data_IF_903160320331
#
_entry.id   IF_903160320331
#
_cell.length_a   1.000
_cell.length_b   1.000
_cell.length_c   1.000
_cell.angle_alpha   90.00
_cell.angle_beta   90.00
_cell.angle_gamma   90.00
#
_symmetry.space_group_name_H-M   'P 1'
#
loop_
_entity.id
_entity.type
_entity.pdbx_description
1 polymer ?
#
# COMPACT_ATOMS: atom_id res chain seq x y z
N UNK A 1 -8.01 47.46 -8.06
CA UNK A 1 -9.18 45.97 -7.74
C UNK A 1 -8.38 44.87 -7.17
N UNK A 2 -8.88 43.89 -6.29
CA UNK A 2 -8.63 43.05 -5.49
C UNK A 2 -8.68 42.09 -6.53
N UNK A 3 -7.37 41.11 -6.60
CA UNK A 3 -7.35 40.31 -7.84
C UNK A 3 -8.83 39.62 -7.47
N UNK A 4 -9.60 38.71 -8.59
CA UNK A 4 -10.67 37.99 -8.12
C UNK A 4 -10.05 36.63 -8.00
N UNK A 5 -10.11 36.14 -7.39
CA UNK A 5 -9.86 34.73 -6.27
C UNK A 5 -9.78 34.03 -7.04
N UNK A 6 -9.79 33.01 -8.09
CA UNK A 6 -10.09 31.94 -9.00
C UNK A 6 -10.16 30.70 -8.12
N UNK A 7 -10.94 30.10 -8.22
CA UNK A 7 -11.37 28.58 -7.14
C UNK A 7 -9.99 27.86 -7.87
N UNK A 8 -9.22 27.96 -6.24
CA UNK A 8 -8.15 26.80 -6.33
C UNK A 8 -8.08 25.26 -6.94
N UNK A 9 -7.43 24.80 -7.90
CA UNK A 9 -8.08 23.51 -8.11
C UNK A 9 -7.19 22.80 -6.92
N UNK A 10 -8.08 21.82 -6.21
CA UNK A 10 -7.88 21.16 -5.46
C UNK A 10 -7.05 20.07 -5.71
N UNK A 11 -5.96 19.84 -5.23
CA UNK A 11 -5.21 18.67 -5.64
C UNK A 11 -5.73 17.66 -5.29
N UNK A 12 -6.44 17.15 -4.32
CA UNK A 12 -6.74 16.19 -3.63
C UNK A 12 -8.36 15.14 -4.43
N UNK A 13 -8.69 16.39 -4.87
CA UNK A 13 -10.26 16.36 -6.04
C UNK A 13 -9.26 16.00 -7.57
N UNK A 14 -8.41 16.65 -8.03
CA UNK A 14 -7.67 16.25 -9.17
C UNK A 14 -7.60 14.47 -9.04
N UNK A 15 -6.88 14.56 -8.06
CA UNK A 15 -5.82 12.65 -7.79
C UNK A 15 -7.10 11.78 -7.88
N UNK A 16 -8.53 11.67 -7.00
CA UNK A 16 -9.01 10.94 -7.50
C UNK A 16 -9.88 10.62 -8.95
N UNK A 17 -9.68 11.76 -9.78
CA UNK A 17 -9.91 11.10 -11.14
C UNK A 17 -8.79 10.88 -11.76
N UNK A 18 -7.36 10.89 -11.26
CA UNK A 18 -6.65 9.89 -11.58
C UNK A 18 -6.79 8.21 -11.56
N UNK A 19 -7.31 8.34 -10.10
CA UNK A 19 -7.47 6.71 -9.63
C UNK A 19 -8.91 6.15 -10.40
N UNK A 20 -9.86 7.12 -10.38
CA UNK A 20 -11.42 6.79 -11.03
C UNK A 20 -11.27 6.64 -13.00
N UNK A 21 -10.22 7.13 -13.42
CA UNK A 21 -9.82 6.37 -14.76
C UNK A 21 -9.19 5.62 -15.01
N UNK A 22 -8.14 4.98 -13.79
CA UNK A 22 -7.65 3.93 -14.32
C UNK A 22 -8.41 2.67 -13.87
N UNK A 23 -9.06 2.66 -12.60
CA UNK A 23 -10.09 1.62 -12.56
C UNK A 23 -11.57 1.95 -13.90
N UNK A 24 -11.92 2.54 -14.37
CA UNK A 24 -12.54 2.26 -15.26
C UNK A 24 -12.21 2.21 -16.48
N UNK A 25 -10.82 2.18 -16.78
CA UNK A 25 -10.21 1.59 -17.72
C UNK A 25 -10.06 -0.05 -17.93
N UNK A 26 -9.38 -0.44 -16.63
CA UNK A 26 -9.49 -1.54 -15.95
C UNK A 26 -10.77 -2.36 -15.72
N UNK A 27 -12.03 -1.65 -15.95
CA UNK A 27 -13.57 -2.68 -15.42
C UNK A 27 -13.59 -3.06 -17.12
N UNK A 28 -12.98 -2.70 -17.93
CA UNK A 28 -13.37 -3.70 -19.34
C UNK A 28 -12.60 -5.26 -19.29
N UNK A 29 -11.44 -5.16 -18.36
CA UNK A 29 -10.95 -6.49 -18.26
C UNK A 29 -11.47 -7.27 -17.45
N UNK A 30 -12.47 -6.96 -16.41
CA UNK A 30 -12.67 -7.79 -14.93
C UNK A 30 -13.42 -9.35 -15.48
N UNK A 31 -12.95 -10.31 -15.29
CA UNK A 31 -12.47 -11.51 -15.37
C UNK A 31 -12.52 -12.21 -16.95
N UNK A 32 -11.72 -11.21 -17.56
CA UNK A 32 -11.28 -11.44 -18.89
C UNK A 32 -10.02 -13.09 -18.76
N UNK A 33 -9.34 -13.02 -17.54
CA UNK A 33 -8.17 -13.48 -17.37
C UNK A 33 -6.99 -13.11 -17.68
N UNK A 34 -7.08 -11.48 -18.57
CA UNK A 34 -5.95 -11.10 -19.02
C UNK A 34 -5.51 -10.25 -17.95
N UNK A 35 -4.53 -10.28 -16.79
CA UNK A 35 -3.94 -9.41 -16.10
C UNK A 35 -2.93 -8.46 -16.64
N UNK A 36 -2.23 -8.48 -18.12
CA UNK A 36 -1.54 -7.78 -18.40
C UNK A 36 -2.04 -6.54 -19.11
N UNK A 37 -3.07 -6.86 -19.97
CA UNK A 37 -3.70 -5.96 -20.50
C UNK A 37 -4.56 -5.42 -19.71
N UNK A 38 -5.15 -6.04 -18.42
CA UNK A 38 -5.90 -4.85 -17.45
C UNK A 38 -4.97 -3.87 -16.97
N UNK A 39 -3.33 -4.38 -16.76
CA UNK A 39 -2.20 -3.39 -16.45
C UNK A 39 -2.14 -2.49 -16.98
N UNK A 40 -1.77 -2.93 -18.29
CA UNK A 40 -1.32 -1.98 -19.08
C UNK A 40 -2.84 -0.65 -19.40
N UNK A 41 -3.82 -1.13 -19.24
CA UNK A 41 -4.86 -0.29 -19.88
C UNK A 41 -5.13 0.71 -18.18
N UNK A 42 -4.98 0.28 -17.54
CA UNK A 42 -4.63 1.42 -16.15
C UNK A 42 -3.81 1.86 -15.91
N UNK A 43 -2.32 1.69 -16.15
CA UNK A 43 -1.22 2.12 -16.28
C UNK A 43 -1.59 3.45 -17.41
N UNK A 44 -1.48 3.29 -18.54
CA UNK A 44 -1.88 4.54 -19.68
C UNK A 44 -2.90 5.21 -19.14
N UNK A 45 -4.13 4.93 -18.37
CA UNK A 45 -5.48 5.68 -18.38
C UNK A 45 -4.83 6.71 -16.88
N UNK A 46 -3.98 6.31 -16.09
CA UNK A 46 -3.67 6.80 -14.51
C UNK A 46 -2.64 8.07 -15.14
N UNK A 47 -1.74 7.70 -15.88
CA UNK A 47 -0.82 8.36 -16.34
C UNK A 47 -1.22 9.53 -17.26
N UNK A 48 -1.87 9.74 -18.08
CA UNK A 48 -2.67 10.28 -19.08
C UNK A 48 -3.48 11.50 -18.33
N UNK A 49 -4.08 11.43 -17.09
CA UNK A 49 -5.10 12.11 -16.30
C UNK A 49 -3.68 13.07 -15.27
N UNK A 50 -2.97 11.97 -15.06
CA UNK A 50 -1.50 12.65 -13.98
C UNK A 50 -1.10 13.60 -14.61
N UNK A 51 -0.41 13.76 -16.04
CA UNK A 51 -0.39 14.92 -17.08
C UNK A 51 -0.69 16.07 -16.89
N UNK A 52 -2.29 16.00 -16.18
CA UNK A 52 -3.27 17.21 -16.44
C UNK A 52 -3.29 17.83 -14.89
N UNK A 53 -2.75 17.32 -13.96
CA UNK A 53 -2.76 17.09 -12.96
C UNK A 53 -1.66 18.56 -12.44
N UNK A 54 -1.79 19.77 -11.52
CA UNK A 54 -1.42 20.56 -10.97
C UNK A 54 -0.38 20.46 -10.14
N UNK A 55 0.95 19.80 -10.24
CA UNK A 55 1.99 19.25 -9.71
C UNK A 55 2.84 18.90 -10.53
N UNK A 56 4.01 19.16 -9.98
CA UNK A 56 5.70 18.73 -9.86
C UNK A 56 6.01 17.26 -9.55
N UNK A 57 5.12 16.17 -9.75
CA UNK A 57 5.49 14.97 -9.41
C UNK A 57 7.05 14.37 -10.20
N UNK A 58 7.21 13.40 -8.82
CA UNK A 58 8.46 12.40 -9.40
C UNK A 58 7.73 11.19 -8.58
N UNK A 59 7.64 9.79 -9.87
CA UNK A 59 6.78 8.76 -9.31
C UNK A 59 8.61 7.84 -8.38
N UNK A 60 8.27 7.78 -7.34
CA UNK A 60 8.36 7.47 -6.27
C UNK A 60 8.45 5.71 -6.39
N UNK A 61 7.34 5.14 -6.37
CA UNK A 61 7.14 3.75 -6.42
C UNK A 61 6.39 3.43 -7.58
N UNK A 62 6.12 3.26 -8.51
CA UNK A 62 5.37 2.77 -9.53
C UNK A 62 5.68 1.46 -10.27
N UNK A 63 5.70 0.97 -11.30
CA UNK A 63 5.41 -0.11 -12.56
C UNK A 63 6.87 -0.75 -12.18
N UNK A 64 7.71 0.23 -12.33
CA UNK A 64 9.08 -0.94 -12.22
C UNK A 64 10.12 0.11 -12.34
N UNK A 65 11.58 -0.26 -13.11
CA UNK A 65 12.90 0.26 -13.41
C UNK A 65 12.32 0.78 -14.84
N UNK A 66 12.97 2.04 -14.99
CA UNK A 66 12.90 2.77 -16.11
C UNK A 66 13.02 1.69 -17.89
N UNK A 67 13.88 0.71 -17.65
CA UNK A 67 14.08 -0.21 -18.49
C UNK A 67 12.98 -1.55 -18.50
N UNK A 68 12.23 -1.39 -17.75
CA UNK A 68 11.40 -2.67 -17.38
C UNK A 68 9.66 -2.10 -17.74
N UNK A 69 9.69 -0.67 -17.59
CA UNK A 69 7.81 0.25 -17.47
C UNK A 69 8.36 1.50 -18.45
N UNK A 70 8.10 0.89 -19.40
CA UNK A 70 7.47 2.37 -20.30
C UNK A 70 6.71 3.35 -19.80
N UNK A 71 6.20 3.50 -18.50
CA UNK A 71 5.09 4.04 -17.65
C UNK A 71 4.96 4.35 -16.45
N UNK A 72 5.29 5.62 -15.93
CA UNK A 72 5.03 5.04 -14.30
C UNK A 72 6.11 4.50 -13.65
N UNK A 73 7.24 4.95 -14.10
CA UNK A 73 9.03 3.90 -13.98
C UNK A 73 8.86 4.57 -12.81
N UNK A 74 9.90 4.48 -12.00
CA UNK A 74 10.85 4.99 -10.45
C UNK A 74 11.30 5.93 -11.14
N UNK A 75 11.48 7.21 -11.09
CA UNK A 75 12.13 7.98 -11.09
C UNK A 75 10.88 9.63 -12.79
N UNK A 76 10.46 8.54 -13.34
CA UNK A 76 9.16 9.56 -13.93
C UNK A 76 8.87 11.04 -13.47
N UNK A 77 8.46 12.10 -14.14
CA UNK A 77 7.96 12.97 -13.78
C UNK A 77 6.57 12.99 -14.34
N UNK A 78 5.93 13.78 -13.19
CA UNK A 78 4.56 13.65 -13.81
C UNK A 78 3.66 14.98 -13.37
N UNK A 79 2.67 15.10 -13.66
CA UNK A 79 1.92 16.11 -13.38
C UNK A 79 2.45 17.34 -14.38
N UNK A 80 1.42 18.98 -14.16
CA UNK A 80 1.89 19.44 -15.51
C UNK A 80 3.06 20.64 -15.53
N UNK A 81 3.94 20.18 -14.01
CA UNK A 81 5.10 20.86 -13.36
C UNK A 81 4.95 22.18 -13.08
N UNK A 82 3.58 22.41 -12.67
CA UNK A 82 2.97 23.37 -11.81
C UNK A 82 3.85 23.36 -9.79
N UNK A 83 4.04 23.89 -9.01
CA UNK A 83 3.89 23.60 -7.52
C UNK A 83 2.50 23.20 -7.41
N UNK A 84 2.79 22.14 -6.31
CA UNK A 84 3.60 21.93 -5.39
C UNK A 84 4.52 20.60 -6.11
N UNK A 85 6.25 20.74 -5.60
CA UNK A 85 7.06 19.58 -5.57
C UNK A 85 6.34 18.31 -4.66
N UNK A 86 6.15 17.47 -5.33
CA UNK A 86 5.36 15.71 -4.91
C UNK A 86 6.04 14.62 -5.02
N UNK A 87 6.80 13.66 -4.26
CA UNK A 87 6.61 12.09 -4.24
C UNK A 87 5.56 11.47 -4.48
N UNK A 88 5.37 10.91 -5.59
CA UNK A 88 4.42 10.37 -5.93
C UNK A 88 4.68 8.52 -6.01
N UNK A 89 3.57 8.14 -5.32
CA UNK A 89 3.22 6.33 -5.42
C UNK A 89 2.10 6.31 -5.97
N UNK A 90 2.49 5.44 -7.00
CA UNK A 90 1.00 4.42 -7.73
C UNK A 90 1.30 3.52 -8.01
N UNK A 91 0.00 2.69 -8.18
CA UNK A 91 -0.53 1.24 -7.79
C UNK A 91 -1.44 1.34 -8.74
N UNK A 92 -1.82 1.42 -10.17
CA UNK A 92 -2.61 0.91 -11.21
C UNK A 92 -3.80 0.49 -11.04
N UNK A 93 -3.50 -0.98 -10.60
CA UNK A 93 -4.15 -1.85 -10.24
C UNK A 93 -3.52 -2.76 -8.80
N UNK A 94 -3.98 -2.47 -7.71
CA UNK A 94 -3.34 -3.35 -6.37
C UNK A 94 -4.32 -5.03 -6.79
N UNK A 95 -3.87 -6.31 -7.32
CA UNK A 95 -4.35 -7.14 -7.91
C UNK A 95 -4.90 -7.47 -9.21
N UNK A 96 -3.76 -7.47 -10.28
CA UNK A 96 -3.95 -7.37 -11.24
C UNK A 96 -4.88 -9.27 -11.12
N UNK A 97 -4.41 -10.01 -10.57
CA UNK A 97 -4.71 -11.03 -10.96
C UNK A 97 -6.30 -11.31 -10.47
N UNK A 98 -6.69 -10.21 -9.40
CA UNK A 98 -8.22 -10.50 -8.92
C UNK A 98 -8.92 -9.46 -10.27
N UNK A 99 -8.42 -8.42 -10.72
CA UNK A 99 -9.07 -8.14 -11.73
C UNK A 99 -9.91 -9.19 -12.80
N UNK A 100 -8.52 -9.82 -13.13
CA UNK A 100 -7.99 -10.53 -14.56
C UNK A 100 -9.48 -11.82 -14.09
N UNK A 101 -9.51 -12.34 -13.10
CA UNK A 101 -9.97 -13.34 -12.16
C UNK A 101 -11.68 -13.17 -12.22
N UNK A 102 -12.28 -11.64 -12.31
CA UNK A 102 -13.31 -11.14 -11.94
C UNK A 102 -13.52 -11.23 -10.03
N UNK A 103 -12.42 -11.21 -9.47
CA UNK A 103 -12.74 -11.13 -7.97
C UNK A 103 -12.98 -9.84 -7.05
N UNK A 104 -13.37 -9.68 -5.90
CA UNK A 104 -12.94 -8.15 -4.73
C UNK A 104 -11.98 -8.26 -5.05
N UNK A 105 -11.88 -7.06 -4.01
CA UNK A 105 -10.97 -6.10 -3.53
C UNK A 105 -9.89 -5.61 -4.67
N UNK A 106 -10.16 -5.67 -6.20
CA UNK A 106 -8.83 -5.04 -6.88
C UNK A 106 -9.52 -3.29 -6.81
N UNK A 107 -8.11 -2.86 -6.61
CA UNK A 107 -7.91 -1.08 -6.30
C UNK A 107 -7.49 -0.34 -6.92
N UNK A 108 -7.28 0.61 -7.50
CA UNK A 108 -6.77 1.66 -8.30
C UNK A 108 -6.17 2.91 -7.03
N UNK A 109 -4.92 3.28 -6.52
CA UNK A 109 -4.35 3.52 -6.22
C UNK A 109 -3.69 4.49 -6.14
N UNK A 110 -3.39 5.58 -5.72
CA UNK A 110 -1.92 6.34 -5.38
C UNK A 110 -2.18 7.59 -4.47
N UNK A 111 -0.86 7.56 -3.88
CA UNK A 111 -0.87 8.48 -3.00
C UNK A 111 1.00 9.47 -3.06
N UNK A 112 0.46 10.31 -2.47
CA UNK A 112 1.02 11.54 -2.79
C UNK A 112 1.51 12.54 -1.53
N UNK A 113 2.76 12.87 -1.48
CA UNK A 113 3.08 13.49 -0.28
C UNK A 113 4.79 14.35 -0.65
N UNK A 114 4.47 15.14 0.42
CA UNK A 114 5.85 16.32 0.02
C UNK A 114 7.08 15.80 -0.83
N UNK A 115 7.93 16.35 -1.25
CA UNK A 115 9.05 15.79 -1.98
C UNK A 115 9.84 15.48 -0.93
N UNK A 116 10.93 13.71 -1.02
CA UNK A 116 11.54 13.67 -0.18
C UNK A 116 10.95 12.84 1.03
N UNK A 117 9.89 13.26 1.46
CA UNK A 117 9.08 12.40 2.28
C UNK A 117 8.51 11.41 2.16
N UNK A 118 8.85 10.53 0.85
CA UNK A 118 8.55 9.42 0.85
C UNK A 118 9.40 7.84 1.02
N UNK A 119 8.90 6.89 1.42
CA UNK A 119 9.98 6.39 1.70
C UNK A 119 10.69 5.42 0.21
N UNK A 120 11.51 5.25 -0.19
CA UNK A 120 12.22 4.77 -1.35
C UNK A 120 12.45 2.82 -1.35
N UNK A 121 11.93 1.76 -1.58
CA UNK A 121 12.01 0.83 -0.88
C UNK A 121 13.70 -0.37 -1.56
N UNK A 122 14.13 0.83 -2.11
CA UNK A 122 15.31 0.24 -2.83
C UNK A 122 15.30 -1.16 -3.18
N UNK A 123 16.40 -1.79 -3.42
CA UNK A 123 16.60 -3.45 -3.84
C UNK A 123 15.48 -4.59 -3.10
N UNK A 124 14.39 -4.04 -2.02
CA UNK A 124 14.04 -5.07 -1.01
C UNK A 124 13.01 -5.10 -1.80
N UNK A 125 12.39 -6.21 -1.97
CA UNK A 125 10.91 -6.67 -2.73
C UNK A 125 9.93 -7.00 -1.65
N UNK A 126 10.50 -7.24 -1.00
CA UNK A 126 9.56 -7.93 0.54
C UNK A 126 9.70 -6.91 1.88
N UNK A 127 8.70 -7.05 2.72
CA UNK A 127 8.18 -6.40 3.87
C UNK A 127 7.81 -6.73 4.71
N UNK A 128 7.81 -7.33 5.87
CA UNK A 128 7.11 -7.84 7.03
C UNK A 128 6.58 -6.48 7.39
N UNK A 129 4.78 -6.66 7.64
CA UNK A 129 4.07 -5.77 8.02
C UNK A 129 3.22 -5.99 9.09
N UNK A 130 2.92 -5.23 9.73
CA UNK A 130 1.38 -5.05 10.69
C UNK A 130 0.60 -3.79 10.60
N UNK A 131 -0.71 -3.79 10.11
CA UNK A 131 -0.99 -2.05 10.20
C UNK A 131 -2.45 -2.68 11.17
N UNK A 132 -2.63 -1.34 11.76
CA UNK A 132 -3.97 -1.42 12.77
C UNK A 132 -4.28 0.13 12.31
N UNK A 133 -5.94 0.30 12.88
CA UNK A 133 -6.39 1.27 13.31
C UNK A 133 -6.00 2.53 14.47
N UNK A 134 -6.97 3.67 14.50
CA UNK A 134 -6.33 4.78 15.22
C UNK A 134 -6.48 4.26 16.85
N UNK A 135 -7.51 2.86 17.35
CA UNK A 135 -7.58 2.60 18.49
C UNK A 135 -6.60 1.48 19.19
N UNK A 136 -5.46 1.22 17.62
CA UNK A 136 -4.61 0.12 18.71
C UNK A 136 -3.50 0.67 18.23
N UNK A 137 -3.18 2.14 17.42
CA UNK A 137 -2.00 2.25 16.76
C UNK A 137 -0.69 2.50 17.38
N UNK A 138 -0.77 2.33 18.58
CA UNK A 138 0.34 2.74 19.78
C UNK A 138 0.23 1.23 20.46
N UNK A 139 -0.34 0.35 19.89
CA UNK A 139 -0.40 -1.33 20.76
C UNK A 139 0.15 -2.24 20.20
N UNK A 140 0.82 -2.10 18.66
CA UNK A 140 1.84 -3.26 17.75
C UNK A 140 2.82 -2.82 17.94
N UNK A 141 3.34 -4.09 17.82
CA UNK A 141 5.16 -4.62 17.34
C UNK A 141 5.92 -5.19 17.24
N UNK A 142 6.80 -5.34 15.61
CA UNK A 142 7.14 -6.10 14.76
C UNK A 142 8.38 -7.13 15.73
N UNK A 143 8.72 -7.12 16.74
CA UNK A 143 9.59 -7.97 17.70
C UNK A 143 8.39 -8.16 19.01
N UNK A 144 7.11 -8.35 18.41
CA UNK A 144 5.86 -8.89 19.94
C UNK A 144 5.61 -10.18 18.52
N UNK A 145 5.88 -11.32 18.89
CA UNK A 145 4.87 -12.56 18.50
C UNK A 145 3.75 -11.82 17.84
N UNK A 146 2.98 -12.86 17.15
CA UNK A 146 1.50 -12.46 16.47
C UNK A 146 0.58 -12.94 17.92
N UNK A 147 0.91 -14.18 18.73
CA UNK A 147 -0.30 -14.00 19.86
C UNK A 147 0.07 -13.10 20.48
N UNK A 148 0.83 -12.05 20.87
CA UNK A 148 0.95 -10.85 21.97
C UNK A 148 0.69 -9.46 21.24
N UNK A 149 0.40 -9.65 20.08
CA UNK A 149 0.37 -8.24 19.33
C UNK A 149 -1.30 -8.40 19.22
N UNK A 150 -1.67 -9.73 18.75
CA UNK A 150 -3.42 -9.72 18.86
C UNK A 150 -4.06 -9.71 20.02
N UNK A 151 -3.24 -9.52 21.31
CA UNK A 151 -3.76 -9.65 22.98
C UNK A 151 -3.92 -8.39 22.70
N UNK A 152 -2.99 -7.53 22.75
CA UNK A 152 -2.44 -6.18 22.32
C UNK A 152 -3.57 -5.28 21.97
N UNK A 153 -3.87 -5.63 20.64
CA UNK A 153 -5.18 -5.25 19.85
C UNK A 153 -6.52 -5.73 20.64
N UNK A 154 -6.64 -6.32 20.74
CA UNK A 154 -7.92 -6.66 21.63
C UNK A 154 -7.80 -5.82 23.02
N UNK A 155 -7.43 -6.17 23.72
CA UNK A 155 -7.24 -4.93 24.90
C UNK A 155 -7.41 -3.77 24.78
N UNK A 156 -6.80 -3.12 23.50
CA UNK A 156 -6.73 -1.32 23.42
C UNK A 156 -8.15 -1.11 22.50
N UNK A 157 -8.94 -1.80 21.60
CA UNK A 157 -10.11 -2.30 21.23
C UNK A 157 -11.22 -2.16 22.47
N UNK A 158 -11.02 -3.21 23.20
CA UNK A 158 -11.68 -3.28 24.33
C UNK A 158 -12.60 -4.77 23.84
N UNK A 159 -11.87 -5.70 23.04
CA UNK A 159 -12.58 -6.75 22.29
C UNK A 159 -12.05 -7.88 23.31
N UNK A 160 -13.17 -9.58 22.96
CA UNK A 160 -12.00 -10.38 23.17
C UNK A 160 -11.44 -10.81 22.09
N UNK A 161 -10.48 -11.83 22.55
CA UNK A 161 -9.43 -12.04 21.57
C UNK A 161 -9.96 -13.16 20.29
N UNK A 162 -11.28 -13.63 20.52
CA UNK A 162 -11.70 -14.27 19.67
C UNK A 162 -12.99 -13.37 18.47
N UNK A 163 -12.94 -11.95 19.05
CA UNK A 163 -13.46 -11.03 18.13
C UNK A 163 -12.33 -10.44 17.05
N UNK A 164 -11.38 -10.77 17.42
CA UNK A 164 -10.18 -9.78 17.25
C UNK A 164 -10.44 -10.65 15.64
N UNK A 165 -9.99 -10.19 14.23
CA UNK A 165 -10.06 -10.32 12.95
C UNK A 165 -8.52 -10.10 12.90
N UNK A 166 -7.70 -10.96 11.98
CA UNK A 166 -6.59 -10.63 11.55
C UNK A 166 -6.68 -10.98 9.98
N UNK A 167 -6.40 -10.03 9.25
CA UNK A 167 -6.08 -10.26 7.86
C UNK A 167 -4.51 -10.66 7.01
N UNK A 168 -4.60 -11.90 6.46
CA UNK A 168 -3.02 -12.57 6.12
C UNK A 168 -3.49 -12.45 4.60
N UNK A 169 -2.14 -12.34 3.62
CA UNK A 169 -1.82 -12.93 2.57
C UNK A 169 -1.89 -14.25 2.66
N UNK A 170 -2.91 -15.13 2.04
CA UNK A 170 -2.98 -16.85 1.50
C UNK A 170 -1.42 -17.20 0.97
N UNK A 171 -0.49 -17.30 1.48
CA UNK A 171 0.89 -17.45 0.99
C UNK A 171 1.60 -18.87 1.93
N UNK A 172 2.56 -19.58 1.28
CA UNK A 172 3.67 -20.83 2.29
C UNK A 172 3.95 -20.04 2.92
N UNK A 173 4.55 -18.84 3.00
CA UNK A 173 5.14 -18.46 3.79
C UNK A 173 4.67 -17.79 5.03
N UNK A 174 3.43 -17.88 4.99
CA UNK A 174 2.36 -17.17 6.69
C UNK A 174 2.18 -18.83 6.77
N UNK A 175 2.30 -19.68 6.53
CA UNK A 175 1.36 -21.10 7.60
C UNK A 175 1.37 -20.78 9.08
N UNK A 176 3.02 -20.86 9.19
CA UNK A 176 3.65 -20.75 11.18
C UNK A 176 2.49 -19.42 11.26
N UNK A 177 2.79 -18.47 11.02
CA UNK A 177 1.69 -17.53 10.99
C UNK A 177 0.20 -17.45 11.60
N UNK A 178 -0.35 -18.17 10.25
CA UNK A 178 -1.96 -17.99 9.83
C UNK A 178 -1.95 -19.48 11.10
N UNK A 179 -1.40 -20.32 11.59
CA UNK A 179 -1.15 -21.20 12.58
C UNK A 179 -1.27 -21.13 13.86
N UNK A 180 -0.07 -19.93 13.93
CA UNK A 180 -0.06 -19.10 15.79
C UNK A 180 -1.60 -18.49 15.48
N UNK A 181 -1.98 -17.63 14.71
CA UNK A 181 -2.91 -16.78 15.09
C UNK A 181 -4.20 -17.59 15.13
N UNK A 182 -4.40 -18.91 14.65
CA UNK A 182 -5.72 -19.91 14.66
C UNK A 182 -5.41 -20.14 15.90
N UNK A 183 -4.46 -20.69 16.58
CA UNK A 183 -4.14 -21.20 18.24
C UNK A 183 -4.79 -20.08 19.24
N UNK A 184 -4.64 -18.95 19.02
CA UNK A 184 -4.77 -17.43 20.25
C UNK A 184 -6.46 -17.93 19.99
N UNK A 185 -7.35 -18.49 18.99
CA UNK A 185 -8.52 -18.05 18.79
C UNK A 185 -9.17 -17.14 18.15
N UNK A 186 -8.57 -16.06 17.56
CA UNK A 186 -8.56 -14.80 16.87
C UNK A 186 -8.77 -15.81 15.47
N UNK A 187 -9.91 -14.32 14.66
CA UNK A 187 -10.05 -15.11 13.31
C UNK A 187 -9.13 -14.74 12.13
N UNK A 188 -9.24 -15.43 11.18
CA UNK A 188 -8.46 -14.85 9.95
C UNK A 188 -9.45 -14.58 8.47
N UNK A 189 -8.92 -13.69 8.03
CA UNK A 189 -9.22 -13.39 6.65
C UNK A 189 -8.12 -13.52 5.99
N UNK A 190 -8.04 -14.59 5.21
CA UNK A 190 -7.33 -15.00 4.13
C UNK A 190 -7.93 -14.01 3.09
N UNK A 191 -6.61 -13.70 2.28
CA UNK A 191 -6.74 -12.45 0.78
C UNK A 191 -6.25 -13.59 0.21
N UNK A 192 -5.99 -13.34 -1.19
CA UNK A 192 -5.21 -14.05 -2.23
C UNK A 192 -4.17 -12.68 -2.49
N UNK A 193 -4.50 -11.56 -2.72
CA UNK A 193 -3.57 -10.35 -3.11
C UNK A 193 -4.28 -9.36 -2.58
N UNK A 194 -3.51 -7.96 -2.43
CA UNK A 194 -4.34 -6.72 -2.35
C UNK A 194 -3.86 -6.30 -0.64
N UNK A 195 -2.50 -6.47 -0.12
CA UNK A 195 -2.28 -5.85 0.51
C UNK A 195 -2.64 -5.23 1.39
N UNK A 196 -2.54 -3.68 0.41
CA UNK A 196 -2.93 -2.51 0.67
C UNK A 196 -4.45 -2.19 0.79
N UNK A 197 -5.18 -3.08 0.10
CA UNK A 197 -6.60 -3.42 0.87
C UNK A 197 -6.85 -3.82 2.43
N UNK A 198 -5.97 -4.71 2.67
CA UNK A 198 -5.91 -5.19 3.95
C UNK A 198 -5.34 -4.27 4.94
N UNK A 199 -4.27 -3.00 4.72
CA UNK A 199 -4.23 -2.63 5.41
C UNK A 199 -4.85 -1.23 5.87
N UNK A 200 -6.07 -0.93 4.60
CA UNK A 200 -6.88 -0.10 4.97
C UNK A 200 -8.17 -0.24 5.48
N UNK A 201 -8.74 -1.92 5.27
CA UNK A 201 -9.45 -1.97 6.11
C UNK A 201 -8.94 -2.33 7.36
N UNK A 202 -7.81 -2.66 7.82
CA UNK A 202 -7.91 -2.71 9.46
C UNK A 202 -7.68 -1.63 10.16
N UNK A 203 -7.63 0.05 9.46
CA UNK A 203 -8.02 1.17 9.77
C UNK A 203 -9.17 1.69 9.45
N UNK A 204 -9.75 0.95 8.92
CA UNK A 204 -11.52 1.35 8.43
C UNK A 204 -12.55 0.35 9.56
N UNK A 205 -13.45 1.46 11.19
CA UNK A 205 -14.24 0.34 11.33
C UNK A 205 -15.54 -0.46 10.71
N UNK A 206 -15.64 -0.21 9.38
CA UNK A 206 -16.49 -0.87 8.13
C UNK A 206 -16.24 -1.52 7.99
N UNK A 207 -15.16 -2.70 7.52
CA UNK A 207 -14.83 -3.42 6.94
C UNK A 207 -15.05 -5.38 7.81
N UNK A 208 -14.89 -4.77 9.47
CA UNK A 208 -14.23 -5.68 10.46
C UNK A 208 -13.69 -6.56 10.39
N UNK A 209 -12.16 -5.69 10.09
CA UNK A 209 -10.70 -6.00 10.35
C UNK A 209 -9.95 -5.20 11.03
N UNK A 210 -9.61 -6.15 11.77
CA UNK A 210 -8.70 -5.29 13.37
C UNK A 210 -7.26 -4.87 12.92
N UNK A 211 -6.37 -6.29 12.37
CA UNK A 211 -5.05 -6.07 12.18
C UNK A 211 -5.24 -6.95 10.27
N UNK A 212 -4.15 -6.44 10.20
CA UNK A 212 -3.26 -7.03 8.83
C UNK A 212 -1.91 -7.55 9.54
N UNK A 213 -1.47 -8.42 9.33
CA UNK A 213 -0.45 -9.21 9.45
C UNK A 213 0.76 -9.89 8.50
N UNK A 214 1.64 -9.67 8.00
CA UNK A 214 2.77 -10.85 7.34
C UNK A 214 4.05 -10.11 6.45
N UNK A 215 4.22 -11.05 5.70
CA UNK A 215 5.33 -10.66 4.71
C UNK A 215 4.02 -10.05 3.12
N UNK A 216 4.59 -8.89 2.70
CA UNK A 216 4.15 -8.37 1.56
C UNK A 216 5.12 -8.02 0.65
N UNK A 217 4.70 -6.93 0.04
CA UNK A 217 5.43 -6.37 -1.36
C UNK A 217 5.87 -4.85 -0.54
N UNK A 218 7.25 -4.44 -0.34
CA UNK A 218 7.86 -3.05 0.04
C UNK A 218 6.65 -2.43 -0.68
N UNK A 219 7.02 -1.98 -1.82
CA UNK A 219 6.29 -0.85 -2.47
C UNK A 219 4.80 -0.35 -1.72
N UNK A 220 3.71 -2.05 -1.89
CA UNK A 220 2.82 -1.91 -1.18
C UNK A 220 2.60 -1.20 0.30
N UNK A 221 3.62 -1.45 1.09
CA UNK A 221 3.72 -0.99 2.61
C UNK A 221 3.82 0.32 2.54
N UNK A 222 4.96 0.69 1.68
CA UNK A 222 5.09 2.82 1.58
C UNK A 222 3.48 3.35 1.30
N UNK A 223 2.99 2.25 0.24
CA UNK A 223 1.67 3.04 -0.25
C UNK A 223 0.39 2.89 0.88
N UNK A 224 0.12 1.55 1.86
CA UNK A 224 -0.58 1.85 2.90
C UNK A 224 -0.02 2.72 3.66
N UNK A 225 0.98 3.00 4.39
CA UNK A 225 1.85 3.57 5.40
C UNK A 225 0.99 5.55 4.98
N UNK A 226 1.42 5.94 4.11
CA UNK A 226 1.08 6.95 3.53
C UNK A 226 -1.16 7.35 3.91
N UNK A 227 -1.61 6.05 3.31
CA UNK A 227 -3.20 5.89 3.52
C UNK A 227 -2.94 5.71 5.28
N UNK A 228 -2.43 4.83 5.60
CA UNK A 228 -2.77 4.84 7.33
C UNK A 228 -2.30 6.55 8.44
N UNK A 229 -1.28 7.17 7.49
CA UNK A 229 -1.11 8.06 8.07
C UNK A 229 -2.56 9.19 7.72
N UNK A 230 -2.88 9.07 7.27
CA UNK A 230 -4.33 9.97 6.50
C UNK A 230 -5.33 9.95 7.36
N UNK A 231 -5.53 8.38 7.86
CA UNK A 231 -6.68 7.39 8.35
C UNK A 231 -6.41 7.32 10.23
N UNK A 232 -5.42 8.06 10.71
CA UNK A 232 -4.70 7.68 12.05
C UNK A 232 -4.60 6.69 12.34
N UNK A 233 -4.16 5.70 11.42
CA UNK A 233 -3.95 4.28 12.27
C UNK A 233 -2.24 4.41 12.13
N UNK A 234 -1.78 3.24 12.15
CA UNK A 234 -0.03 2.61 12.22
C UNK A 234 0.05 1.82 11.09
N UNK A 235 1.08 1.79 10.84
CA UNK A 235 1.78 0.47 9.91
C UNK A 235 3.06 0.68 10.33
N UNK A 236 3.61 -0.61 10.39
CA UNK A 236 5.00 -0.61 10.97
C UNK A 236 5.56 -1.86 9.61
N UNK A 237 6.88 -1.43 9.35
CA UNK A 237 7.21 -2.31 8.65
C UNK A 237 8.66 -3.23 8.97
N UNK A 238 9.31 -3.93 8.44
CA UNK A 238 10.73 -4.48 8.16
C UNK A 238 11.07 -5.08 7.21
N UNK A 239 12.23 -4.57 6.30
CA UNK A 239 12.51 -5.26 4.94
C UNK A 239 13.22 -6.72 5.56
N UNK A 240 12.42 -7.28 4.48
CA UNK A 240 12.61 -8.60 4.43
C UNK A 240 13.23 -9.61 3.31
N UNK A 241 14.32 -9.26 2.81
CA UNK A 241 14.94 -9.50 1.64
C UNK A 241 14.86 -10.77 1.30
N UNK A 242 14.43 -11.37 0.10
CA UNK A 242 13.97 -12.58 0.16
C UNK A 242 15.39 -13.89 -0.21
N UNK A 243 16.80 -13.15 -0.10
CA UNK A 243 17.70 -14.19 -0.59
C UNK A 243 19.30 -13.29 0.12
N UNK A 244 20.33 -13.60 0.22
CA UNK A 244 21.84 -13.06 0.54
C UNK A 244 21.89 -12.18 -0.62
N UNK A 245 21.77 -12.21 -1.86
CA UNK A 245 22.40 -11.13 -2.87
C UNK A 245 21.55 -9.89 -2.42
N UNK A 246 20.22 -10.12 -2.90
CA UNK A 246 19.17 -8.69 -1.69
C UNK A 246 19.17 -8.50 -0.64
N UNK A 247 19.82 -9.02 0.06
CA UNK A 247 20.10 -8.15 1.67
C UNK A 247 21.53 -7.76 1.18
N UNK A 248 22.82 -7.90 0.90
CA UNK A 248 23.88 -7.57 0.34
C UNK A 248 24.05 -6.24 -0.33
N UNK A 249 22.89 -6.16 -1.13
CA UNK A 249 22.36 -4.79 -1.95
C UNK A 249 22.25 -3.80 -0.93
N UNK A 250 21.22 -4.36 -0.34
CA UNK A 250 20.37 -3.32 0.18
C UNK A 250 21.56 -2.67 1.82
N UNK A 251 22.30 -3.79 2.39
CA UNK A 251 22.88 -3.66 3.24
C UNK A 251 24.29 -2.45 2.28
N UNK A 252 24.33 -3.01 1.35
CA UNK A 252 25.80 -1.78 0.20
C UNK A 252 24.89 -0.60 0.07
N UNK A 253 23.83 -0.08 -0.41
CA UNK A 253 22.70 0.60 -0.19
C UNK A 253 22.77 1.62 0.84
N UNK A 254 22.83 1.03 2.11
CA UNK A 254 22.79 1.96 3.26
C UNK A 254 21.31 1.47 4.37
N UNK A 255 20.79 0.72 3.85
CA UNK A 255 19.49 0.38 4.65
C UNK A 255 20.19 -0.33 5.77
N UNK A 256 19.22 -0.39 7.10
CA UNK A 256 19.14 -1.18 8.21
C UNK A 256 18.08 -1.91 8.11
N UNK A 257 18.53 -3.46 8.28
CA UNK A 257 17.37 -4.26 7.71
C UNK A 257 16.90 -5.03 9.16
N UNK A 258 17.69 -4.17 10.40
CA UNK A 258 16.52 -4.50 11.78
C UNK A 258 15.99 -3.35 12.54
N UNK A 259 15.89 -2.74 11.27
CA UNK A 259 14.94 -1.27 12.14
C UNK A 259 13.14 -1.56 11.61
N UNK A 260 12.68 -1.53 12.11
CA UNK A 260 11.47 -0.97 12.32
C UNK A 260 11.14 0.08 11.63
N UNK A 261 10.37 0.44 10.66
CA UNK A 261 10.16 1.24 9.77
C UNK A 261 8.88 1.75 10.71
N UNK A 262 8.36 2.76 10.65
CA UNK A 262 6.88 3.41 11.31
C UNK A 262 6.19 3.69 9.93
N UNK A 263 4.80 4.30 10.63
CA UNK A 263 3.93 4.80 10.01
C UNK A 263 4.69 6.67 8.90
N UNK A 264 5.77 7.00 9.89
CA UNK A 264 6.10 8.26 9.68
C UNK A 264 7.89 8.13 9.11
#
# INVERSE_FOLDING_TARGET
>A
MPAKERPDRNLAMELVRVTESAALAAAGWVGRGDKKAADGAAVDAMRNVLDTVSMDGIVVIGEGEKDEAPMLYNGERVGNGSTPHADVAVDPIDGTTLTAMGRGNALSVIAVAERGSMFNPGPCFYMEKIAVGPEAASAVDLDFSPTKNIKEVARAMRKLVSEVTVMILERDRHNDLIAEVRKTGARIRLISDGDIFGAIAAASSEVGVDILMGVGGTPEGVVAAAALKAMGGEILGRLSPRNDAERDEAIKAGYDLSKILTTN
#
